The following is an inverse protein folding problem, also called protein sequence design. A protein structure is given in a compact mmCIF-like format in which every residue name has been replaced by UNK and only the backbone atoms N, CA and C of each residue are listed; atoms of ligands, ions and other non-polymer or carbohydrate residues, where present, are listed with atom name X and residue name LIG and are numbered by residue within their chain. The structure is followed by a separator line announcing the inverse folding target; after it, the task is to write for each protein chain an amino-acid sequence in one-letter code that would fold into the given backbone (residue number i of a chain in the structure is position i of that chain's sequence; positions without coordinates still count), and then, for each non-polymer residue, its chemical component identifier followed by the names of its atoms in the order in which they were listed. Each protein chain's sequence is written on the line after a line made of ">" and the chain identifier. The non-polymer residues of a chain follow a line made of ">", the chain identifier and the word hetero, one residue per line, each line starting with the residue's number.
data_IF_537835925148
#
_entry.id   IF_537835925148
#
_cell.length_a   1.000
_cell.length_b   1.000
_cell.length_c   1.000
_cell.angle_alpha   90.00
_cell.angle_beta   90.00
_cell.angle_gamma   90.00
#
_symmetry.space_group_name_H-M   'P 1'
#
loop_
_entity.id
_entity.type
_entity.pdbx_description
1 polymer ?
#
# COMPACT_ATOMS: atom_id res chain seq x y z
N UNK A 1 38.73 -7.54 -12.81
CA UNK A 1 37.40 -6.85 -13.59
C UNK A 1 36.29 -7.37 -13.81
N UNK A 2 35.15 -6.85 -13.05
CA UNK A 2 33.64 -7.30 -12.92
C UNK A 2 33.37 -7.31 -11.20
N UNK A 3 33.03 -6.46 -10.31
CA UNK A 3 32.34 -6.67 -9.33
C UNK A 3 30.97 -7.01 -9.83
N UNK A 4 30.45 -7.62 -9.79
CA UNK A 4 28.94 -8.03 -9.62
C UNK A 4 27.88 -7.29 -8.79
N UNK A 5 27.57 -6.30 -9.11
CA UNK A 5 26.87 -5.68 -8.20
C UNK A 5 25.19 -6.02 -8.24
N UNK A 6 25.18 -7.12 -7.42
CA UNK A 6 23.57 -8.02 -7.49
C UNK A 6 23.35 -7.91 -6.05
N UNK A 7 21.95 -7.19 -6.28
CA UNK A 7 21.06 -6.90 -5.37
C UNK A 7 21.26 -6.01 -3.99
N UNK A 8 21.09 -4.90 -4.18
CA UNK A 8 20.89 -3.59 -2.77
C UNK A 8 19.39 -4.17 -2.56
N UNK A 9 19.89 -5.47 -1.12
CA UNK A 9 18.60 -5.74 -1.15
C UNK A 9 17.64 -4.51 -0.26
N UNK A 10 16.97 -4.27 -0.50
CA UNK A 10 15.92 -2.94 -0.14
C UNK A 10 15.53 -3.72 1.32
N UNK A 11 16.29 -3.23 2.29
CA UNK A 11 15.08 -3.86 3.23
C UNK A 11 14.33 -3.01 3.89
N UNK A 12 13.32 -3.86 3.53
CA UNK A 12 12.36 -3.18 3.75
C UNK A 12 11.64 -2.84 5.16
N UNK A 13 11.41 -1.28 5.25
CA UNK A 13 10.88 -0.41 5.73
C UNK A 13 10.14 -1.32 6.75
N UNK A 14 10.54 -1.70 8.00
CA UNK A 14 9.79 -2.69 9.39
C UNK A 14 9.31 -1.25 10.09
N UNK A 15 7.92 -0.91 10.18
CA UNK A 15 7.23 -0.30 11.27
C UNK A 15 6.40 -1.11 11.85
N UNK A 16 6.47 -0.83 13.33
CA UNK A 16 5.55 -1.96 14.15
C UNK A 16 4.28 -2.18 13.88
N UNK A 17 3.65 -2.92 13.45
CA UNK A 17 2.24 -2.44 13.61
C UNK A 17 1.49 -2.45 11.89
N UNK A 18 2.33 -1.89 11.08
CA UNK A 18 2.34 -2.14 10.12
C UNK A 18 2.37 -3.30 8.78
N UNK A 19 1.89 -4.05 8.45
CA UNK A 19 1.86 -5.48 7.51
C UNK A 19 2.68 -4.84 6.35
N UNK A 20 4.10 -4.86 5.91
CA UNK A 20 4.68 -4.45 5.44
C UNK A 20 6.10 -5.65 5.21
N UNK A 21 6.84 -6.05 4.01
CA UNK A 21 6.10 -6.35 2.93
C UNK A 21 4.74 -7.38 2.59
N UNK A 22 3.71 -7.08 2.21
CA UNK A 22 2.35 -7.68 2.05
C UNK A 22 2.23 -9.09 1.54
N UNK A 23 2.09 -10.17 1.97
CA UNK A 23 2.07 -11.42 1.31
C UNK A 23 0.98 -11.78 0.91
N UNK A 24 -0.01 -11.40 1.53
CA UNK A 24 -1.55 -11.98 0.95
C UNK A 24 -2.19 -12.85 1.61
N UNK A 25 -1.53 -13.08 3.06
CA UNK A 25 -2.14 -14.16 4.26
C UNK A 25 -3.43 -13.38 4.91
N UNK A 26 -3.39 -12.17 4.80
CA UNK A 26 -4.26 -10.92 5.54
C UNK A 26 -5.24 -10.26 5.07
N UNK A 27 -6.01 -10.36 5.13
CA UNK A 27 -7.15 -9.57 4.54
C UNK A 27 -7.11 -8.25 4.59
N UNK A 28 -7.05 -6.93 3.32
CA UNK A 28 -6.96 -6.17 3.65
C UNK A 28 -8.09 -5.12 2.32
N UNK A 29 -7.87 -4.06 3.09
CA UNK A 29 -8.89 -3.01 2.07
C UNK A 29 -7.97 -2.14 1.17
N UNK A 30 -8.25 -1.92 -0.25
CA UNK A 30 -7.05 -1.08 -1.04
C UNK A 30 -7.78 0.00 -1.40
N UNK A 31 -7.55 1.48 -1.82
CA UNK A 31 -8.17 2.18 -2.62
C UNK A 31 -6.56 3.38 -3.48
N UNK A 32 -7.01 3.12 -4.28
CA UNK A 32 -6.26 3.91 -5.55
C UNK A 32 -6.99 5.25 -5.25
N UNK A 33 -5.78 6.20 -4.62
CA UNK A 33 -6.22 7.60 -4.98
C UNK A 33 -5.24 8.91 -4.85
N UNK A 34 -5.73 9.81 -5.48
CA UNK A 34 -4.17 10.84 -5.15
C UNK A 34 -2.98 10.72 -6.05
N UNK A 35 -2.80 9.92 -7.02
CA UNK A 35 -1.91 9.21 -7.37
C UNK A 35 -0.76 8.17 -6.63
N UNK A 36 -1.58 7.66 -5.87
CA UNK A 36 -0.88 6.72 -4.78
C UNK A 36 -2.08 5.55 -4.55
N UNK A 37 -1.29 4.54 -4.13
CA UNK A 37 -1.78 3.07 -3.32
C UNK A 37 -1.72 3.30 -1.60
N UNK A 38 -3.39 3.25 -1.15
CA UNK A 38 -3.60 3.12 0.23
C UNK A 38 -4.13 1.71 0.57
N UNK A 39 -3.36 1.04 1.18
CA UNK A 39 -3.60 -0.59 1.80
C UNK A 39 -3.28 -0.46 3.27
N UNK A 40 -4.66 -1.15 3.76
CA UNK A 40 -4.56 -1.18 5.33
C UNK A 40 -5.27 -2.84 5.14
N UNK A 41 -4.26 -3.59 5.96
CA UNK A 41 -4.32 -5.09 6.26
C UNK A 41 -4.69 -4.67 7.98
N UNK A 42 -6.11 -6.01 8.13
CA UNK A 42 -6.18 -6.79 8.92
C UNK A 42 -5.23 -6.17 10.29
N UNK A 43 -5.51 -5.94 11.59
CA UNK A 43 -4.94 -5.75 12.55
C UNK A 43 -3.55 -4.79 12.69
N UNK A 44 -3.86 -4.02 11.51
CA UNK A 44 -2.69 -2.80 11.22
C UNK A 44 -3.09 -1.77 12.14
N UNK A 45 -2.15 -1.05 12.36
CA UNK A 45 -2.24 0.20 13.45
C UNK A 45 -1.64 1.05 12.37
N UNK A 46 -1.48 1.47 11.09
CA UNK A 46 -0.97 2.20 9.92
C UNK A 46 -1.54 1.96 8.83
N UNK A 47 -2.03 2.36 7.76
CA UNK A 47 -2.02 2.59 6.45
C UNK A 47 -0.97 2.78 6.05
N UNK A 48 -0.32 1.41 5.01
CA UNK A 48 0.58 1.90 3.83
C UNK A 48 0.02 2.68 2.58
N UNK A 49 0.96 3.53 1.97
CA UNK A 49 1.11 4.08 0.87
C UNK A 49 2.25 4.03 0.61
N UNK A 50 1.80 4.00 -1.44
CA UNK A 50 2.73 3.23 -2.05
C UNK A 50 2.21 4.56 -3.45
N UNK A 51 3.46 4.77 -3.99
CA UNK A 51 3.51 5.52 -5.42
C UNK A 51 2.92 4.64 -6.60
N UNK A 52 1.74 5.23 -7.16
CA UNK A 52 1.64 4.72 -8.21
C UNK A 52 -0.27 3.57 -7.95
N UNK A 53 -0.53 3.10 -8.99
CA UNK A 53 -1.38 1.92 -8.78
C UNK A 53 -0.29 0.87 -8.54
N UNK A 54 -0.73 0.19 -7.09
CA UNK A 54 -0.03 -0.77 -7.08
C UNK A 54 -0.82 -2.37 -6.30
N UNK A 55 -0.22 -3.49 -7.00
CA UNK A 55 -0.74 -4.26 -7.15
C UNK A 55 0.10 -5.46 -6.28
N UNK A 56 -0.15 -5.98 -4.95
CA UNK A 56 0.87 -6.68 -4.53
C UNK A 56 0.03 -8.22 -3.88
N UNK A 57 0.28 -9.12 -5.14
CA UNK A 57 -0.30 -10.30 -4.57
C UNK A 57 -0.61 -10.85 -6.19
N UNK A 58 -0.91 -12.71 -6.20
CA UNK A 58 -1.01 -13.79 -7.47
C UNK A 58 -2.39 -13.69 -7.85
N UNK A 59 -3.32 -13.29 -7.04
CA UNK A 59 -5.01 -13.52 -6.88
C UNK A 59 -5.98 -12.50 -7.06
N UNK A 60 -5.98 -11.86 -8.22
CA UNK A 60 -7.26 -10.75 -8.09
C UNK A 60 -8.22 -11.20 -9.08
N UNK A 61 -9.56 -11.24 -8.34
CA UNK A 61 -11.20 -11.05 -9.53
C UNK A 61 -11.19 -9.63 -9.12
N UNK A 62 -11.20 -9.03 -9.97
CA UNK A 62 -11.63 -7.03 -9.94
C UNK A 62 -12.77 -7.09 -10.89
N UNK A 63 -13.26 -6.59 -10.01
CA UNK A 63 -14.83 -6.59 -10.54
C UNK A 63 -14.99 -4.65 -10.58
N UNK A 64 -13.98 -4.20 -10.84
CA UNK A 64 -14.14 -2.71 -11.75
C UNK A 64 -13.71 -2.75 -13.21
N UNK A 65 -14.17 -2.39 -14.20
CA UNK A 65 -13.80 -2.34 -15.72
C UNK A 65 -12.44 -1.66 -15.93
N UNK A 66 -11.60 -0.85 -15.38
CA UNK A 66 -10.14 -0.29 -15.46
C UNK A 66 -9.87 0.01 -14.24
N UNK A 67 -8.54 -0.30 -14.43
CA UNK A 67 -7.20 0.22 -13.35
C UNK A 67 -6.79 1.32 -13.88
N UNK A 68 -6.58 2.48 -13.22
CA UNK A 68 -5.66 3.67 -13.81
C UNK A 68 -4.32 3.45 -14.37
N UNK A 69 -3.67 3.26 -15.30
CA UNK A 69 -2.32 2.91 -15.82
C UNK A 69 -1.31 4.03 -15.70
N UNK A 70 -0.26 3.29 -15.71
CA UNK A 70 0.66 2.16 -15.41
C UNK A 70 0.03 1.05 -13.93
N UNK A 71 -0.35 -0.24 -14.30
CA UNK A 71 -0.43 -0.51 -12.60
C UNK A 71 1.55 -1.51 -12.60
N UNK A 72 1.75 -1.32 -11.29
CA UNK A 72 2.90 -1.54 -10.44
C UNK A 72 2.60 -2.93 -10.11
N UNK A 73 3.18 -3.99 -10.70
CA UNK A 73 2.78 -5.46 -9.96
C UNK A 73 4.10 -5.66 -9.13
N UNK A 74 3.96 -6.89 -8.09
CA UNK A 74 4.61 -6.91 -7.19
C UNK A 74 5.07 -5.92 -6.01
N UNK A 75 5.54 -6.66 -5.08
CA UNK A 75 6.55 -5.60 -3.82
C UNK A 75 6.62 -4.03 -4.48
N UNK A 76 6.04 -2.83 -3.69
CA UNK A 76 6.60 -1.93 -3.84
C UNK A 76 7.07 -1.24 -2.48
N UNK A 77 8.01 0.00 -3.08
CA UNK A 77 8.84 0.30 -1.94
C UNK A 77 7.22 1.42 -1.14
N UNK A 78 7.35 1.40 0.53
CA UNK A 78 6.68 2.41 1.43
C UNK A 78 6.72 3.61 0.90
N UNK A 79 5.64 4.78 0.20
CA UNK A 79 6.39 6.04 0.13
C UNK A 79 5.80 6.69 1.40
N UNK A 80 4.90 5.88 2.38
CA UNK A 80 4.94 6.84 3.62
C UNK A 80 3.98 5.52 4.79
N UNK A 81 3.81 6.25 5.68
CA UNK A 81 2.74 5.42 6.61
C UNK A 81 1.90 6.04 7.08
N UNK A 82 0.83 6.07 7.11
CA UNK A 82 -0.72 6.94 7.74
C UNK A 82 -0.69 5.99 9.20
N UNK A 83 -0.70 6.73 10.53
CA UNK A 83 -0.98 5.77 11.74
C UNK A 83 -2.77 6.13 12.21
N UNK A 84 -3.27 5.17 12.33
CA UNK A 84 -4.49 4.83 12.67
C UNK A 84 -4.79 4.53 14.21
N UNK A 85 -5.36 5.37 14.65
CA UNK A 85 -5.83 5.35 16.21
C UNK A 85 -7.21 4.95 16.75
N UNK A 86 -7.81 4.72 15.60
CA UNK A 86 -9.47 4.18 15.65
C UNK A 86 -9.89 3.93 14.16
N UNK A 87 -10.94 2.68 14.16
CA UNK A 87 -11.48 2.01 12.89
C UNK A 87 -11.15 0.75 13.20
N UNK A 88 -11.93 0.40 11.51
CA UNK A 88 -11.63 -1.33 10.69
C UNK A 88 -11.07 -0.87 10.12
N UNK A 89 -9.61 -1.88 9.50
CA UNK A 89 -9.46 -2.26 8.09
C UNK A 89 -10.77 -2.12 6.81
N UNK A 90 -11.74 -2.75 7.14
CA UNK A 90 -12.61 -3.13 6.31
C UNK A 90 -13.60 -1.78 5.98
N UNK A 91 -13.29 -0.79 6.68
CA UNK A 91 -14.51 0.68 6.18
C UNK A 91 -13.72 1.27 5.41
N UNK A 92 -14.24 1.38 4.03
CA UNK A 92 -13.71 1.85 3.03
C UNK A 92 -13.79 3.52 2.64
N UNK A 93 -15.20 3.82 3.49
CA UNK A 93 -15.17 5.71 3.76
C UNK A 93 -14.32 5.88 4.42
N UNK A 94 -13.76 5.50 5.97
CA UNK A 94 -12.79 5.80 6.52
C UNK A 94 -11.27 5.57 6.15
N UNK A 95 -11.15 4.74 5.28
CA UNK A 95 -9.89 4.94 4.24
C UNK A 95 -9.45 5.67 3.29
N UNK A 96 -10.83 6.18 2.58
CA UNK A 96 -10.91 6.96 1.74
C UNK A 96 -10.34 8.47 2.90
N UNK A 97 -11.16 8.86 3.96
CA UNK A 97 -11.27 9.83 4.81
C UNK A 97 -9.95 10.27 4.82
N UNK A 98 -8.86 8.74 5.26
CA UNK A 98 -7.38 9.00 5.77
C UNK A 98 -6.40 9.39 4.45
N UNK A 99 -7.13 8.89 3.15
CA UNK A 99 -6.60 9.21 1.90
C UNK A 99 -6.17 10.69 1.88
N UNK A 100 -7.52 11.23 1.37
CA UNK A 100 -8.03 12.71 1.23
C UNK A 100 -6.83 13.50 2.29
N UNK A 101 -7.63 12.91 3.73
CA UNK A 101 -6.66 13.95 4.67
C UNK A 101 -4.85 14.25 4.64
N UNK A 102 -4.25 13.15 3.83
CA UNK A 102 -3.09 12.86 4.05
C UNK A 102 -2.36 13.46 2.53
N UNK A 103 -3.27 13.16 1.52
CA UNK A 103 -2.72 14.37 0.75
C UNK A 103 -3.16 15.81 0.59
N UNK A 104 -4.38 16.14 1.36
CA UNK A 104 -4.35 17.61 1.49
C UNK A 104 -2.98 18.21 2.51
N UNK A 105 -2.53 17.76 3.31
CA UNK A 105 -1.14 17.64 4.01
C UNK A 105 0.24 17.74 3.18
N UNK A 106 -0.19 17.63 2.07
CA UNK A 106 1.14 17.57 1.22
C UNK A 106 1.34 17.92 -0.33
N UNK A 107 0.14 18.70 -0.12
CA UNK A 107 -0.16 19.70 -1.39
C UNK A 107 -0.05 21.12 -1.10
#
# INVERSE_FOLDING_TARGET
>A
MGKSILDATVIPMQIKGLTHPYTGTTACSRLYAHGHTFRWAKGDRYIAVFRGTCVEQRRYFILKDELPRPVLEGPQPLADAIPVHHGDWSDDDLLRRFADAWATKRG
#
